data_IF_393724745831
#
_entry.id   IF_393724745831
#
_cell.length_a   1.000
_cell.length_b   1.000
_cell.length_c   1.000
_cell.angle_alpha   90.00
_cell.angle_beta   90.00
_cell.angle_gamma   90.00
#
_symmetry.space_group_name_H-M   'P 1'
#
loop_
_entity.id
_entity.type
_entity.pdbx_description
1 polymer ?
#
# COMPACT_ATOMS: atom_id res chain seq x y z
N UNK A 1 -34.69 34.35 -6.49
CA UNK A 1 -33.58 33.39 -6.74
C UNK A 1 -33.89 31.90 -5.79
N UNK A 2 -33.19 31.24 -6.56
CA UNK A 2 -33.41 29.98 -5.87
C UNK A 2 -32.70 29.66 -4.36
N UNK A 3 -32.81 29.34 -3.05
CA UNK A 3 -32.22 29.03 -2.06
C UNK A 3 -31.64 28.19 -2.09
N UNK A 4 -30.44 27.20 -1.83
CA UNK A 4 -29.92 25.64 -1.49
C UNK A 4 -29.40 25.65 -0.39
N UNK A 5 -29.46 24.46 0.15
CA UNK A 5 -29.21 24.14 1.73
C UNK A 5 -27.62 24.09 1.11
N UNK A 6 -27.19 24.47 2.35
CA UNK A 6 -25.58 24.63 2.43
C UNK A 6 -24.55 22.94 2.50
N UNK A 7 -25.16 22.25 3.44
CA UNK A 7 -25.26 21.22 4.03
C UNK A 7 -25.30 19.70 2.51
N UNK A 8 -26.64 20.15 1.91
CA UNK A 8 -27.23 18.86 0.84
C UNK A 8 -27.10 19.52 -0.40
N UNK A 9 -27.22 20.32 -0.72
CA UNK A 9 -27.15 20.72 -2.18
C UNK A 9 -28.67 21.20 -2.67
N UNK A 10 -29.82 20.65 -1.66
CA UNK A 10 -31.66 20.24 -2.17
C UNK A 10 -31.73 21.98 -2.33
N UNK A 11 -32.51 22.06 -3.15
CA UNK A 11 -33.40 23.62 -3.30
C UNK A 11 -34.47 23.23 -2.25
N UNK A 12 -34.44 25.01 -1.82
CA UNK A 12 -34.90 25.36 -0.48
C UNK A 12 -35.91 26.48 -0.89
N UNK A 13 -37.25 26.20 -0.51
CA UNK A 13 -38.19 26.81 -0.31
C UNK A 13 -37.66 28.77 0.35
N UNK A 14 -38.06 30.20 -0.37
CA UNK A 14 -38.04 31.29 0.07
C UNK A 14 -37.95 31.61 1.29
N UNK A 15 -38.83 30.77 2.06
CA UNK A 15 -38.91 31.00 3.62
C UNK A 15 -38.93 30.14 4.41
N UNK A 16 -38.12 28.98 4.03
CA UNK A 16 -38.07 27.41 4.73
C UNK A 16 -36.90 28.15 5.69
N UNK A 17 -37.31 27.87 7.26
CA UNK A 17 -36.19 27.77 8.07
C UNK A 17 -35.28 26.60 7.99
N UNK A 18 -35.72 25.33 7.88
CA UNK A 18 -35.07 24.42 7.95
C UNK A 18 -35.08 23.45 6.69
N UNK A 19 -34.12 22.75 6.40
CA UNK A 19 -34.07 22.15 5.01
C UNK A 19 -34.93 20.95 5.11
N UNK A 20 -36.08 20.90 4.37
CA UNK A 20 -37.01 19.62 4.34
C UNK A 20 -36.12 17.90 4.15
N UNK A 21 -35.03 18.07 3.18
CA UNK A 21 -34.27 16.90 3.00
C UNK A 21 -33.35 16.50 4.11
N UNK A 22 -32.77 17.49 4.75
CA UNK A 22 -31.74 17.16 5.81
C UNK A 22 -32.16 17.68 7.38
N UNK A 23 -32.89 18.14 7.35
CA UNK A 23 -33.16 18.77 8.52
C UNK A 23 -32.09 19.95 9.02
N UNK A 24 -31.53 20.42 8.48
CA UNK A 24 -30.57 21.29 8.56
C UNK A 24 -31.23 23.09 8.52
N UNK A 25 -30.97 24.06 9.90
CA UNK A 25 -31.36 24.93 9.47
C UNK A 25 -30.79 26.11 8.89
N UNK A 26 -31.28 26.73 7.71
CA UNK A 26 -31.05 27.53 6.49
C UNK A 26 -30.63 29.00 6.62
N UNK A 27 -30.24 29.50 7.94
CA UNK A 27 -29.88 30.57 8.82
C UNK A 27 -29.43 29.99 9.69
N UNK A 28 -28.05 30.13 9.68
CA UNK A 28 -26.96 30.28 10.73
C UNK A 28 -27.37 31.60 11.24
N UNK A 29 -27.56 31.48 12.54
CA UNK A 29 -27.51 32.43 13.62
C UNK A 29 -26.36 33.28 13.80
N UNK A 30 -25.95 34.55 12.97
CA UNK A 30 -24.42 35.13 13.66
C UNK A 30 -24.74 35.07 15.56
N UNK A 31 -24.16 34.78 16.17
CA UNK A 31 -23.97 34.81 17.54
C UNK A 31 -23.87 36.78 17.39
N UNK A 32 -24.96 37.34 18.39
CA UNK A 32 -25.15 38.49 18.69
C UNK A 32 -23.75 38.88 19.29
N UNK A 33 -23.32 40.13 19.45
CA UNK A 33 -22.00 40.73 20.45
C UNK A 33 -22.76 40.96 20.88
N UNK A 34 -22.70 41.09 21.92
CA UNK A 34 -23.25 41.87 23.69
C UNK A 34 -22.73 43.25 23.66
N UNK A 35 -23.60 44.22 23.31
CA UNK A 35 -23.39 45.72 23.79
C UNK A 35 -22.93 45.61 24.92
N UNK A 36 -21.94 46.67 24.81
CA UNK A 36 -21.02 47.69 25.67
C UNK A 36 -21.57 48.96 25.66
N UNK A 37 -21.54 49.57 26.63
CA UNK A 37 -21.93 51.53 27.13
C UNK A 37 -20.32 51.93 26.48
N UNK A 38 -20.84 53.12 26.01
CA UNK A 38 -19.60 54.08 25.95
C UNK A 38 -18.87 55.00 26.41
N UNK A 39 -17.70 54.89 27.35
CA UNK A 39 -16.39 55.49 27.11
C UNK A 39 -15.69 56.32 26.74
N UNK A 40 -16.28 57.66 26.71
CA UNK A 40 -15.11 58.64 26.14
C UNK A 40 -13.94 58.95 26.60
N UNK A 41 -13.01 59.00 25.78
CA UNK A 41 -11.61 59.85 26.02
C UNK A 41 -11.20 60.76 24.76
N UNK A 42 -10.31 61.39 24.96
CA UNK A 42 -10.69 63.02 23.93
C UNK A 42 -9.94 62.45 22.65
N UNK A 43 -10.03 63.87 21.59
CA UNK A 43 -9.68 64.20 20.78
C UNK A 43 -8.55 64.60 20.56
N UNK A 44 -7.76 64.01 19.76
CA UNK A 44 -6.37 64.96 19.48
C UNK A 44 -6.61 64.84 17.61
N UNK A 45 -7.06 66.23 17.77
CA UNK A 45 -6.76 66.58 15.93
C UNK A 45 -5.53 66.63 15.33
N UNK A 46 -5.54 65.85 14.33
CA UNK A 46 -3.99 65.93 13.24
C UNK A 46 -4.93 66.89 12.13
N UNK A 47 -4.35 67.77 11.78
CA UNK A 47 -5.12 68.50 10.59
C UNK A 47 -4.64 67.47 9.60
N UNK A 48 -5.30 66.72 8.40
CA UNK A 48 -5.14 66.76 7.00
C UNK A 48 -5.68 67.91 6.13
N UNK A 49 -5.31 68.27 5.07
CA UNK A 49 -5.97 69.40 4.26
C UNK A 49 -6.96 68.78 3.68
N UNK A 50 -8.13 68.93 3.37
CA UNK A 50 -9.79 68.22 2.58
C UNK A 50 -8.82 68.42 0.88
N UNK A 51 -8.60 67.05 0.74
CA UNK A 51 -8.78 66.78 -1.20
C UNK A 51 -10.14 66.81 -1.64
N UNK A 52 -10.72 67.88 -2.25
CA UNK A 52 -11.95 67.64 -2.88
C UNK A 52 -11.89 66.95 -4.15
N UNK A 53 -11.74 65.48 -3.70
CA UNK A 53 -12.14 64.58 -4.74
C UNK A 53 -14.01 64.69 -5.20
N UNK A 54 -13.86 65.23 -6.17
CA UNK A 54 -15.57 65.06 -7.15
C UNK A 54 -16.07 63.24 -7.82
N UNK A 55 -16.33 63.10 -6.28
CA UNK A 55 -17.63 61.42 -6.12
C UNK A 55 -18.80 61.12 -7.57
N UNK A 56 -18.61 62.20 -7.49
CA UNK A 56 -20.31 62.26 -8.57
C UNK A 56 -19.63 61.49 -10.11
N UNK A 57 -18.10 61.47 -10.36
CA UNK A 57 -18.02 60.80 -11.21
C UNK A 57 -16.95 59.32 -11.56
N UNK A 58 -16.59 58.99 -9.82
CA UNK A 58 -16.04 57.90 -9.84
C UNK A 58 -16.57 57.02 -9.37
N UNK A 59 -17.66 57.03 -8.94
CA UNK A 59 -18.76 55.96 -8.59
C UNK A 59 -19.34 54.97 -9.70
N UNK A 60 -19.39 55.61 -11.19
CA UNK A 60 -20.35 54.13 -12.33
C UNK A 60 -18.40 54.00 -12.86
N UNK A 61 -17.30 53.89 -12.78
CA UNK A 61 -16.07 53.09 -13.25
C UNK A 61 -15.71 52.20 -12.00
N UNK A 62 -15.37 53.15 -10.64
CA UNK A 62 -14.95 51.83 -9.96
C UNK A 62 -15.54 50.61 -9.43
N UNK A 63 -17.08 50.88 -9.21
CA UNK A 63 -17.09 49.91 -8.60
C UNK A 63 -17.66 48.55 -9.35
N UNK A 64 -17.71 48.70 -10.87
CA UNK A 64 -17.63 47.37 -11.79
C UNK A 64 -16.59 46.60 -11.30
N UNK A 65 -15.36 47.04 -11.70
CA UNK A 65 -14.01 46.41 -11.78
C UNK A 65 -13.57 46.37 -10.63
N UNK A 66 -13.82 46.79 -9.38
CA UNK A 66 -13.72 46.17 -8.22
C UNK A 66 -14.54 44.58 -7.62
N UNK A 67 -15.93 45.19 -8.68
CA UNK A 67 -17.13 43.87 -8.12
C UNK A 67 -16.42 42.56 -9.30
N UNK A 68 -15.56 43.06 -10.25
CA UNK A 68 -15.37 41.73 -11.15
C UNK A 68 -14.38 41.42 -10.52
N UNK A 69 -13.27 41.99 -10.09
CA UNK A 69 -11.73 41.54 -9.47
C UNK A 69 -12.26 41.08 -8.09
N UNK A 70 -13.30 41.26 -7.15
CA UNK A 70 -13.52 40.38 -6.41
C UNK A 70 -14.48 39.05 -6.71
N UNK A 71 -15.04 38.98 -7.66
CA UNK A 71 -16.01 37.59 -8.64
C UNK A 71 -14.60 37.01 -9.43
N UNK A 72 -13.55 37.36 -10.12
CA UNK A 72 -12.69 36.71 -10.54
C UNK A 72 -11.36 36.48 -9.52
N UNK A 73 -11.06 36.85 -8.50
CA UNK A 73 -10.50 36.70 -7.25
C UNK A 73 -10.75 35.73 -6.25
N UNK A 74 -12.58 35.80 -6.64
CA UNK A 74 -13.22 34.67 -5.53
C UNK A 74 -13.23 33.15 -6.37
N UNK A 75 -13.23 33.34 -7.77
CA UNK A 75 -13.39 32.42 -8.71
C UNK A 75 -11.97 31.66 -8.36
N UNK A 76 -10.64 32.79 -8.69
CA UNK A 76 -9.46 31.98 -8.79
C UNK A 76 -9.10 31.19 -7.87
N UNK A 77 -9.56 31.63 -6.33
CA UNK A 77 -9.29 31.53 -5.15
C UNK A 77 -9.79 29.77 -4.91
N UNK A 78 -11.62 29.97 -5.22
CA UNK A 78 -12.14 28.65 -5.20
C UNK A 78 -11.25 27.16 -5.93
N UNK A 79 -10.86 27.44 -7.50
CA UNK A 79 -9.94 26.74 -8.45
C UNK A 79 -8.83 26.23 -7.42
N UNK A 80 -8.43 27.26 -6.66
CA UNK A 80 -6.86 27.31 -5.73
C UNK A 80 -7.04 26.32 -4.56
N UNK A 81 -8.41 25.64 -3.69
CA UNK A 81 -8.41 25.15 -3.14
C UNK A 81 -8.43 23.55 -2.89
N UNK A 82 -7.38 22.93 -2.09
CA UNK A 82 -7.72 21.28 -2.06
C UNK A 82 -9.06 20.55 -2.22
N UNK A 83 -8.82 19.86 -3.49
CA UNK A 83 -10.37 18.74 -2.70
C UNK A 83 -10.44 18.50 -1.58
N UNK A 84 -11.56 18.02 -1.00
CA UNK A 84 -11.87 17.23 0.15
C UNK A 84 -11.63 15.81 -0.45
N UNK A 85 -10.79 15.14 0.42
CA UNK A 85 -10.68 14.08 0.72
C UNK A 85 -11.87 12.66 0.74
N UNK A 86 -11.74 11.46 0.18
CA UNK A 86 -13.00 10.66 0.64
C UNK A 86 -13.19 10.43 1.74
N UNK A 87 -14.70 10.43 1.91
CA UNK A 87 -14.73 9.54 3.29
C UNK A 87 -14.60 8.16 3.69
N UNK A 88 -14.66 7.35 4.59
CA UNK A 88 -14.67 6.08 4.79
C UNK A 88 -16.19 5.28 3.50
N UNK A 89 -16.73 5.43 4.10
CA UNK A 89 -17.92 5.16 2.63
C UNK A 89 -17.54 5.31 1.29
N UNK A 90 -17.23 6.38 0.62
CA UNK A 90 -16.58 6.41 -0.45
C UNK A 90 -15.35 5.61 -1.12
N UNK A 91 -14.36 5.72 -0.01
CA UNK A 91 -13.45 4.79 -0.05
C UNK A 91 -13.70 3.26 -0.24
N UNK A 92 -14.34 2.99 1.04
CA UNK A 92 -15.18 1.77 0.67
C UNK A 92 -15.44 1.13 -0.64
N UNK A 93 -16.19 1.93 -1.18
CA UNK A 93 -16.87 1.98 -2.50
C UNK A 93 -16.13 1.95 -3.78
N UNK A 94 -14.86 2.72 -3.42
CA UNK A 94 -13.53 2.52 -4.49
C UNK A 94 -13.09 1.53 -4.49
N UNK A 95 -12.41 0.97 -3.24
CA UNK A 95 -11.94 -0.22 -2.87
C UNK A 95 -12.51 -1.89 -3.87
N UNK A 96 -13.87 -1.73 -3.20
CA UNK A 96 -15.05 -2.83 -3.61
C UNK A 96 -14.86 -2.89 -4.98
N UNK A 97 -14.80 -1.69 -6.01
CA UNK A 97 -15.15 -1.41 -7.07
C UNK A 97 -14.00 -2.10 -7.88
N UNK A 98 -12.58 -2.42 -7.49
CA UNK A 98 -11.26 -3.24 -8.02
C UNK A 98 -11.23 -4.54 -7.78
N UNK A 99 -11.98 -5.33 -8.22
CA UNK A 99 -11.74 -6.93 -7.95
C UNK A 99 -10.82 -7.37 -7.58
N UNK A 100 -10.09 -7.29 -8.44
CA UNK A 100 -8.17 -7.44 -8.00
C UNK A 100 -7.76 -7.13 -6.35
N UNK A 101 -7.92 -6.09 -6.11
CA UNK A 101 -7.46 -5.57 -4.70
C UNK A 101 -8.27 -6.01 -3.93
N UNK A 102 -9.67 -6.10 -4.03
CA UNK A 102 -10.71 -7.08 -3.09
C UNK A 102 -10.15 -8.49 -2.92
N UNK A 103 -9.71 -9.10 -3.97
CA UNK A 103 -9.84 -10.46 -3.54
C UNK A 103 -8.27 -11.00 -3.85
N UNK A 104 -7.80 -10.04 -3.19
CA UNK A 104 -5.95 -10.41 -2.50
C UNK A 104 -6.59 -10.04 -1.16
N UNK A 105 -7.16 -9.12 -0.89
CA UNK A 105 -7.60 -9.15 0.32
C UNK A 105 -8.68 -9.80 1.25
N UNK A 106 -9.75 -10.71 0.13
CA UNK A 106 -10.25 -11.59 0.69
C UNK A 106 -10.76 -12.77 0.67
N UNK A 107 -9.19 -13.49 -0.49
CA UNK A 107 -9.39 -14.51 -0.98
C UNK A 107 -7.45 -15.46 -0.71
N UNK A 108 -7.75 -16.21 0.28
CA UNK A 108 -6.66 -16.87 -0.45
C UNK A 108 -6.25 -18.04 -1.35
N UNK A 109 -4.56 -18.27 -1.47
CA UNK A 109 -4.58 -18.17 -2.59
C UNK A 109 -2.28 -18.97 -2.09
N UNK A 110 -2.80 -19.21 -1.19
CA UNK A 110 -1.44 -20.06 -0.70
C UNK A 110 -1.43 -21.75 -0.95
N UNK A 111 -2.18 -21.92 -1.50
CA UNK A 111 -2.85 -23.23 -1.41
C UNK A 111 -3.12 -23.58 -2.80
N UNK A 112 -3.23 -24.90 -3.10
CA UNK A 112 -3.50 -25.17 -5.03
C UNK A 112 -5.21 -25.34 -4.25
N UNK A 113 -6.22 -24.26 -3.92
CA UNK A 113 -7.58 -24.47 -4.12
C UNK A 113 -8.13 -24.99 -5.18
N UNK A 114 -7.89 -24.78 -6.23
CA UNK A 114 -8.71 -24.97 -7.57
C UNK A 114 -8.93 -26.62 -7.46
N UNK A 115 -7.58 -27.59 -7.18
CA UNK A 115 -7.80 -28.92 -7.09
C UNK A 115 -8.62 -29.51 -6.26
N UNK A 116 -9.72 -30.38 -6.79
CA UNK A 116 -10.90 -30.56 -6.31
C UNK A 116 -10.40 -31.69 -5.18
N UNK A 117 -9.31 -32.44 -5.39
CA UNK A 117 -8.72 -33.39 -4.53
C UNK A 117 -7.72 -33.10 -4.24
N UNK A 118 -6.79 -32.72 -3.12
CA UNK A 118 -5.47 -32.73 -2.41
C UNK A 118 -4.87 -33.70 -2.07
N UNK A 119 -3.74 -34.07 -1.82
CA UNK A 119 -3.30 -34.80 -0.96
C UNK A 119 -2.00 -34.07 -0.16
N UNK A 120 -2.10 -34.20 0.99
CA UNK A 120 -1.20 -33.24 1.67
C UNK A 120 0.05 -34.71 2.53
N UNK A 121 1.25 -34.23 2.44
CA UNK A 121 2.12 -35.37 3.43
C UNK A 121 1.87 -35.31 4.89
N UNK A 122 2.11 -36.46 5.45
CA UNK A 122 1.80 -36.92 7.01
C UNK A 122 2.96 -35.80 7.68
N UNK A 123 3.73 -34.65 7.06
CA UNK A 123 4.85 -34.40 8.09
C UNK A 123 4.49 -32.42 7.49
N UNK A 124 3.38 -32.20 7.02
CA UNK A 124 2.95 -30.42 6.50
C UNK A 124 1.78 -30.61 7.76
N UNK A 125 2.44 -30.22 8.74
CA UNK A 125 1.65 -29.72 9.84
C UNK A 125 0.21 -28.38 9.34
N UNK A 126 1.40 -27.57 8.79
CA UNK A 126 0.63 -26.34 8.38
C UNK A 126 -0.48 -26.37 7.68
N UNK A 127 -0.40 -26.87 6.59
CA UNK A 127 -1.35 -27.35 5.56
C UNK A 127 -2.44 -28.09 5.98
N UNK A 128 -2.13 -29.06 7.00
CA UNK A 128 -3.08 -30.09 7.81
C UNK A 128 -3.87 -29.25 8.51
N UNK A 129 -2.94 -28.29 9.77
CA UNK A 129 -4.02 -27.63 10.13
C UNK A 129 -4.83 -26.70 9.77
N UNK A 130 -4.73 -25.85 9.10
CA UNK A 130 -5.64 -25.48 7.61
C UNK A 130 -6.73 -25.80 7.12
N UNK A 131 -6.32 -27.09 6.62
CA UNK A 131 -7.59 -28.18 5.83
C UNK A 131 -7.87 -28.91 7.28
N UNK A 132 -7.77 -29.02 8.08
CA UNK A 132 -8.33 -29.62 9.43
C UNK A 132 -9.80 -27.90 9.30
N UNK A 133 -9.40 -26.67 9.83
CA UNK A 133 -10.30 -25.64 9.54
C UNK A 133 -11.35 -25.58 8.74
N UNK A 134 -11.33 -26.08 7.43
CA UNK A 134 -11.73 -25.43 5.96
C UNK A 134 -12.80 -26.97 6.01
N UNK A 135 -12.09 -28.07 6.82
CA UNK A 135 -13.02 -29.52 7.04
C UNK A 135 -14.30 -29.14 8.10
N UNK A 136 -14.13 -28.31 9.32
CA UNK A 136 -14.68 -28.01 10.22
C UNK A 136 -15.85 -27.03 10.26
N UNK A 137 -15.11 -25.86 8.86
CA UNK A 137 -15.87 -25.04 8.03
C UNK A 137 -16.64 -25.50 6.90
N UNK A 138 -17.23 -27.01 6.84
CA UNK A 138 -17.49 -27.51 5.56
C UNK A 138 -16.97 -27.24 3.90
N UNK A 139 -15.96 -26.68 3.92
CA UNK A 139 -15.22 -26.72 2.70
C UNK A 139 -14.59 -27.45 2.09
N UNK A 140 -14.16 -28.39 2.98
CA UNK A 140 -13.59 -29.62 2.67
C UNK A 140 -14.68 -30.74 3.03
N UNK A 141 -14.11 -32.10 2.85
CA UNK A 141 -14.62 -32.85 2.93
C UNK A 141 -13.78 -33.91 4.31
N UNK A 142 -13.65 -34.81 4.97
CA UNK A 142 -12.99 -35.47 5.79
C UNK A 142 -11.73 -35.88 5.03
N UNK A 143 -10.67 -36.15 6.01
CA UNK A 143 -9.62 -36.65 5.56
C UNK A 143 -9.55 -37.75 4.97
N UNK A 144 -8.93 -38.56 3.99
CA UNK A 144 -9.07 -39.72 3.84
C UNK A 144 -7.82 -40.17 3.81
N UNK A 145 -7.32 -41.15 4.40
CA UNK A 145 -5.73 -41.77 4.49
C UNK A 145 -5.27 -42.52 3.67
N UNK A 146 -4.36 -41.88 2.86
CA UNK A 146 -3.96 -42.64 1.49
C UNK A 146 -2.60 -43.41 1.99
N UNK A 147 -2.31 -44.70 1.24
CA UNK A 147 -1.21 -45.55 1.29
C UNK A 147 -0.64 -45.75 0.35
N UNK A 148 -0.21 -44.42 -0.39
CA UNK A 148 1.02 -44.19 -1.41
C UNK A 148 2.36 -44.43 -0.59
N UNK A 149 3.63 -44.91 -1.33
CA UNK A 149 4.97 -45.13 -0.30
C UNK A 149 5.38 -43.92 -0.44
N UNK A 150 5.67 -43.00 -0.21
CA UNK A 150 6.42 -41.61 -0.44
C UNK A 150 7.28 -42.07 1.31
N UNK A 151 8.28 -42.92 1.03
CA UNK A 151 8.92 -43.61 1.68
C UNK A 151 9.14 -43.24 3.55
N UNK A 152 8.50 -42.33 4.16
CA UNK A 152 8.26 -42.38 5.33
C UNK A 152 6.90 -41.63 6.18
N UNK A 153 5.78 -41.24 5.49
CA UNK A 153 4.59 -40.85 6.03
C UNK A 153 3.42 -41.02 5.59
N UNK A 154 2.04 -41.58 5.89
CA UNK A 154 1.02 -41.68 4.65
C UNK A 154 0.18 -40.23 4.45
N UNK A 155 -0.10 -40.33 3.49
CA UNK A 155 -0.41 -38.74 3.53
C UNK A 155 -2.51 -38.60 3.82
N UNK A 156 -2.83 -37.37 3.68
CA UNK A 156 -4.31 -37.45 4.09
C UNK A 156 -4.88 -36.75 2.21
N UNK A 157 -5.86 -37.55 1.61
CA UNK A 157 -6.76 -36.82 0.96
C UNK A 157 -7.78 -36.11 1.51
N UNK A 158 -7.95 -34.95 1.10
CA UNK A 158 -9.05 -34.06 1.18
C UNK A 158 -9.74 -33.71 -0.12
N UNK A 159 -11.43 -33.38 -0.14
CA UNK A 159 -11.88 -33.45 -1.64
C UNK A 159 -12.98 -31.70 -1.03
N UNK A 160 -13.12 -31.37 -2.30
CA UNK A 160 -14.03 -30.24 -2.11
C UNK A 160 -15.79 -30.49 -1.75
N UNK A 161 -16.09 -29.65 -0.72
CA UNK A 161 -17.71 -29.83 -0.80
C UNK A 161 -18.16 -29.18 -1.57
N UNK A 162 -19.51 -29.39 -1.96
CA UNK A 162 -20.76 -28.50 -2.77
C UNK A 162 -20.16 -26.69 -2.10
N UNK A 163 -20.30 -26.56 -0.67
CA UNK A 163 -19.77 -24.90 -0.17
C UNK A 163 -18.14 -24.50 -0.45
N UNK A 164 -17.23 -25.41 -0.59
CA UNK A 164 -16.36 -25.16 -1.24
C UNK A 164 -16.09 -24.92 -2.74
N UNK A 165 -16.64 -25.69 -3.26
CA UNK A 165 -16.60 -25.23 -5.11
C UNK A 165 -17.32 -24.14 -5.40
N UNK A 166 -18.46 -22.87 -4.17
CA UNK A 166 -19.00 -22.00 -4.58
C UNK A 166 -18.25 -20.85 -3.93
N UNK A 167 -17.15 -20.97 -2.71
CA UNK A 167 -16.38 -20.35 -2.45
C UNK A 167 -15.15 -20.54 -3.24
N UNK A 168 -14.79 -21.16 -4.10
CA UNK A 168 -13.50 -20.86 -4.49
C UNK A 168 -13.94 -20.03 -6.04
N UNK A 169 -13.41 -19.05 -6.24
CA UNK A 169 -12.67 -18.40 -7.49
C UNK A 169 -12.20 -17.81 -8.10
N UNK A 170 -11.33 -18.31 -8.98
CA UNK A 170 -10.52 -18.18 -9.56
C UNK A 170 -9.15 -19.12 -9.57
N UNK A 171 -9.22 -19.96 -8.99
CA UNK A 171 -8.55 -20.98 -8.12
C UNK A 171 -8.06 -20.22 -6.59
N UNK A 172 -8.65 -19.44 -5.85
CA UNK A 172 -8.60 -18.42 -4.44
C UNK A 172 -9.42 -18.82 -3.42
N UNK A 173 -9.68 -19.64 -2.56
CA UNK A 173 -10.58 -19.32 -1.59
C UNK A 173 -10.77 -18.21 -0.92
N UNK A 174 -12.30 -17.51 -1.21
CA UNK A 174 -13.02 -16.17 -1.20
C UNK A 174 -14.14 -16.72 0.24
N UNK A 175 -13.47 -16.15 1.69
CA UNK A 175 -13.46 -16.07 2.57
C UNK A 175 -14.31 -14.92 2.87
N UNK A 176 -14.63 -13.61 2.39
CA UNK A 176 -15.94 -12.07 2.54
C UNK A 176 -15.63 -11.99 0.81
N UNK A 177 -16.60 -10.90 0.62
CA UNK A 177 -17.30 -10.63 -0.60
C UNK A 177 -16.30 -9.16 -0.74
N UNK A 178 -16.12 -8.14 0.34
CA UNK A 178 -15.32 -7.18 0.14
C UNK A 178 -14.54 -6.36 1.37
N UNK A 179 -14.08 -5.27 1.42
CA UNK A 179 -13.51 -4.27 2.58
C UNK A 179 -15.00 -4.03 3.24
N UNK A 180 -15.31 -3.51 4.66
CA UNK A 180 -15.35 -2.35 5.26
C UNK A 180 -14.39 -1.48 5.85
N UNK A 181 -14.75 -0.15 5.05
CA UNK A 181 -13.38 1.04 5.47
C UNK A 181 -14.01 1.24 6.68
N UNK A 182 -13.13 1.25 8.13
CA UNK A 182 -13.84 1.60 9.27
C UNK A 182 -13.48 3.18 9.46
N UNK A 183 -12.19 3.44 9.14
CA UNK A 183 -11.42 5.03 9.71
C UNK A 183 -10.88 5.37 7.91
N UNK A 184 -10.48 6.38 8.31
CA UNK A 184 -9.59 7.11 6.92
C UNK A 184 -8.84 8.22 7.50
N UNK A 185 -7.41 8.30 7.41
CA UNK A 185 -6.76 8.97 7.80
C UNK A 185 -6.32 9.72 6.08
N UNK A 186 -6.21 11.08 5.62
CA UNK A 186 -5.55 11.69 4.72
C UNK A 186 -4.95 12.46 5.26
N UNK A 187 -3.57 12.84 4.29
CA UNK A 187 -2.57 13.76 4.19
C UNK A 187 -3.82 15.11 3.32
N UNK A 188 -3.01 16.57 3.72
CA UNK A 188 -3.43 17.53 2.24
C UNK A 188 -2.96 17.14 1.23
N UNK A 189 -4.11 16.91 0.20
CA UNK A 189 -3.83 16.57 -1.04
C UNK A 189 -2.86 17.88 -1.76
N UNK A 190 -2.38 17.35 -2.25
CA UNK A 190 -1.08 17.92 -3.02
C UNK A 190 -1.15 18.15 -4.62
N UNK A 191 -0.78 18.75 -5.56
CA UNK A 191 -0.88 19.03 -6.86
C UNK A 191 0.30 18.86 -7.53
N UNK A 192 0.27 17.66 -8.30
CA UNK A 192 1.46 17.25 -8.86
C UNK A 192 1.13 17.09 -10.35
N UNK A 193 1.97 17.11 -11.18
CA UNK A 193 1.89 17.36 -12.87
C UNK A 193 0.10 17.43 -13.52
N UNK A 194 -0.10 19.09 -12.61
CA UNK A 194 -1.45 19.19 -12.88
C UNK A 194 -2.32 18.77 -12.24
N UNK A 195 -2.64 17.42 -11.02
CA UNK A 195 -3.27 16.38 -11.03
C UNK A 195 -3.63 16.52 -9.08
N UNK A 196 -4.68 16.40 -8.57
CA UNK A 196 -4.67 16.48 -7.56
C UNK A 196 -4.21 14.72 -6.71
N UNK A 197 -3.44 14.44 -5.94
CA UNK A 197 -3.12 13.73 -5.33
C UNK A 197 -3.18 13.71 -4.17
N UNK A 198 -3.88 12.55 -3.39
CA UNK A 198 -4.05 12.14 -1.94
C UNK A 198 -3.39 10.72 -1.35
N UNK A 199 -2.65 11.34 -0.35
CA UNK A 199 -2.03 9.77 0.42
C UNK A 199 -2.95 9.54 1.83
N UNK A 200 -2.89 8.56 2.40
CA UNK A 200 -3.08 8.29 3.30
C UNK A 200 -3.47 6.73 3.63
N UNK A 201 -3.63 6.44 5.26
CA UNK A 201 -4.15 4.93 6.13
C UNK A 201 -5.32 5.19 5.49
N UNK A 202 -5.91 4.06 5.69
CA UNK A 202 -6.98 3.35 6.07
C UNK A 202 -7.58 1.96 7.25
N UNK A 203 -8.12 1.78 8.12
CA UNK A 203 -8.72 0.35 8.66
C UNK A 203 -9.33 -0.14 8.15
N UNK A 204 -9.49 -1.32 7.72
CA UNK A 204 -10.74 -1.94 7.60
C UNK A 204 -10.93 -3.43 8.05
N UNK A 205 -12.25 -3.86 8.23
CA UNK A 205 -12.37 -5.09 8.13
C UNK A 205 -13.32 -5.75 6.99
N UNK A 206 -13.62 -7.33 7.03
CA UNK A 206 -14.01 -8.24 6.20
C UNK A 206 -15.67 -7.77 6.29
N UNK A 207 -16.00 -7.41 4.67
CA UNK A 207 -17.32 -7.54 4.65
C UNK A 207 -17.80 -8.55 4.16
N UNK A 208 -19.21 -8.74 4.61
CA UNK A 208 -19.78 -10.52 4.83
C UNK A 208 -18.87 -11.47 4.79
N UNK A 209 -18.55 -11.22 5.82
CA UNK A 209 -16.92 -12.47 6.31
C UNK A 209 -17.73 -13.91 6.63
N UNK A 210 -17.17 -14.87 6.02
CA UNK A 210 -17.63 -15.77 6.80
C UNK A 210 -16.85 -15.94 8.16
N UNK A 211 -17.99 -16.56 9.09
CA UNK A 211 -17.93 -16.91 10.46
C UNK A 211 -17.13 -17.80 11.19
N UNK A 212 -16.50 -18.51 10.20
CA UNK A 212 -15.41 -19.87 10.59
C UNK A 212 -13.99 -18.82 10.72
N UNK A 213 -13.84 -18.08 10.19
CA UNK A 213 -12.86 -16.97 10.05
C UNK A 213 -12.33 -16.43 11.45
N UNK A 214 -13.37 -16.16 12.42
CA UNK A 214 -13.53 -16.08 13.61
C UNK A 214 -12.75 -17.04 14.65
N UNK A 215 -12.55 -18.13 14.28
CA UNK A 215 -12.27 -18.99 15.05
C UNK A 215 -10.70 -18.99 15.46
N UNK A 216 -10.27 -19.36 16.95
CA UNK A 216 -9.26 -19.19 17.25
C UNK A 216 -8.23 -19.91 16.49
N UNK A 217 -8.67 -21.58 15.78
CA UNK A 217 -8.10 -22.44 14.76
C UNK A 217 -7.70 -21.28 13.54
N UNK A 218 -8.72 -20.96 13.34
CA UNK A 218 -8.51 -19.95 11.78
C UNK A 218 -7.41 -19.14 11.92
N UNK A 219 -7.66 -18.27 12.65
CA UNK A 219 -6.68 -17.61 13.46
C UNK A 219 -5.27 -17.83 13.70
N UNK A 220 -5.13 -19.04 14.14
CA UNK A 220 -3.72 -19.73 14.13
C UNK A 220 -3.02 -20.30 12.79
N UNK A 221 -3.73 -20.60 12.24
CA UNK A 221 -3.81 -21.16 10.88
C UNK A 221 -3.12 -19.68 9.85
N UNK A 222 -3.77 -18.78 10.06
CA UNK A 222 -3.80 -17.76 8.99
C UNK A 222 -3.55 -16.54 10.16
N UNK A 223 -2.74 -16.61 10.71
CA UNK A 223 -2.85 -14.97 11.93
C UNK A 223 -2.82 -13.70 11.34
N UNK A 224 -2.00 -14.06 10.04
CA UNK A 224 -1.92 -12.38 9.04
C UNK A 224 -3.18 -12.17 8.20
N UNK A 225 -3.54 -12.86 8.35
CA UNK A 225 -5.53 -12.63 7.53
C UNK A 225 -6.32 -12.68 8.37
N UNK A 226 -6.70 -13.25 9.70
CA UNK A 226 -7.52 -13.31 10.30
C UNK A 226 -7.39 -12.86 11.82
N UNK A 227 -6.38 -12.36 12.56
CA UNK A 227 -6.20 -12.60 13.56
C UNK A 227 -6.02 -10.57 13.63
N UNK A 228 -6.32 -9.58 14.48
CA UNK A 228 -6.52 -8.54 15.02
C UNK A 228 -6.58 -7.30 13.97
N UNK A 229 -8.07 -7.79 13.71
CA UNK A 229 -9.05 -6.81 13.13
C UNK A 229 -9.37 -5.66 13.97
N UNK A 230 -9.52 -4.71 13.85
CA UNK A 230 -9.40 -4.08 11.68
C UNK A 230 -7.79 -4.00 11.92
N UNK A 231 -7.13 -4.32 10.40
CA UNK A 231 -6.39 -4.18 9.62
C UNK A 231 -5.93 -2.65 9.34
N UNK A 232 -4.67 -2.30 9.71
CA UNK A 232 -4.72 -1.11 8.56
C UNK A 232 -3.82 -1.32 7.03
N UNK A 233 -4.26 -0.33 5.94
CA UNK A 233 -3.18 -0.07 4.92
C UNK A 233 -2.76 1.46 4.52
N UNK A 234 -2.61 1.41 3.36
CA UNK A 234 -2.35 2.58 2.77
C UNK A 234 -2.73 2.47 1.52
N UNK A 235 -2.35 3.75 1.14
CA UNK A 235 -2.94 4.29 -0.14
C UNK A 235 -3.42 5.31 -0.64
N UNK A 236 -2.84 5.67 -2.01
CA UNK A 236 -2.43 6.72 -2.91
C UNK A 236 -3.69 6.97 -3.62
N UNK A 237 -4.03 7.89 -3.32
CA UNK A 237 -5.58 8.68 -5.01
C UNK A 237 -4.83 9.93 -5.88
N UNK A 238 -5.46 9.57 -6.64
CA UNK A 238 -5.10 10.71 -7.49
C UNK A 238 -6.98 10.90 -8.07
N UNK A 239 -6.77 12.40 -8.46
CA UNK A 239 -8.53 12.96 -8.80
C UNK A 239 -8.10 12.89 -10.07
N UNK A 240 -9.51 12.93 -10.63
CA UNK A 240 -8.91 13.36 -12.20
C UNK A 240 -11.42 13.77 -12.36
N UNK A 241 -11.98 14.06 -13.60
CA UNK A 241 -13.08 14.63 -13.93
C UNK A 241 -14.19 13.48 -13.14
N UNK A 242 -14.22 12.16 -12.74
CA UNK A 242 -15.13 11.20 -12.09
C UNK A 242 -14.94 11.14 -10.66
N UNK A 243 -13.72 11.86 -10.07
CA UNK A 243 -14.04 11.96 -8.61
C UNK A 243 -12.20 11.53 -8.53
N UNK A 244 -12.43 10.58 -7.18
CA UNK A 244 -11.11 9.68 -6.65
C UNK A 244 -11.15 8.66 -7.32
N UNK A 245 -9.65 8.20 -7.07
CA UNK A 245 -9.60 7.08 -8.17
C UNK A 245 -7.92 6.50 -7.83
N UNK A 246 -7.76 5.24 -7.67
CA UNK A 246 -6.47 4.77 -6.90
C UNK A 246 -5.62 4.76 -7.67
N UNK A 247 -4.26 5.22 -7.48
CA UNK A 247 -3.07 5.46 -8.30
C UNK A 247 -1.94 4.27 -8.91
N UNK A 248 -2.64 3.68 -9.23
CA UNK A 248 -2.15 2.36 -9.89
C UNK A 248 -0.64 2.59 -10.65
N UNK A 249 -0.21 4.01 -10.94
CA UNK A 249 0.82 4.27 -11.24
C UNK A 249 1.48 5.34 -11.30
N UNK A 250 2.51 5.62 -10.05
CA UNK A 250 3.71 6.27 -10.34
C UNK A 250 4.15 6.13 -8.77
N UNK A 251 5.40 5.57 -8.76
CA UNK A 251 6.11 4.70 -7.24
C UNK A 251 6.52 6.20 -7.13
N UNK A 252 6.03 6.88 -6.22
CA UNK A 252 6.33 8.01 -5.37
C UNK A 252 6.57 7.76 -4.21
N UNK A 253 8.60 7.30 -4.32
CA UNK A 253 9.11 6.79 -3.27
C UNK A 253 8.45 6.15 -2.15
N UNK A 254 8.60 4.39 -2.49
CA UNK A 254 8.03 3.65 -1.79
C UNK A 254 8.81 3.67 -0.34
N UNK A 255 7.87 4.35 0.32
CA UNK A 255 8.65 4.00 1.95
C UNK A 255 7.41 3.71 2.59
N UNK A 256 7.37 2.74 3.86
CA UNK A 256 6.11 2.04 4.18
C UNK A 256 5.68 1.12 3.44
N UNK A 257 6.39 -0.57 3.64
CA UNK A 257 5.36 -1.40 3.15
C UNK A 257 4.17 -1.68 4.02
N UNK A 258 3.56 -2.68 3.00
CA UNK A 258 2.90 -3.98 3.61
C UNK A 258 3.18 -5.50 2.37
N UNK A 259 3.17 -6.74 3.00
CA UNK A 259 3.88 -7.62 2.43
C UNK A 259 2.94 -8.20 1.03
N UNK A 260 3.09 -8.99 0.40
CA UNK A 260 2.07 -10.26 -1.08
C UNK A 260 1.35 -9.74 -1.84
N UNK A 261 0.76 -7.98 -1.86
CA UNK A 261 0.81 -8.34 -3.11
C UNK A 261 0.83 -8.13 -4.60
N UNK A 262 2.44 -7.78 -4.06
CA UNK A 262 3.32 -7.64 -5.27
C UNK A 262 3.97 -8.75 -5.77
N UNK A 263 4.24 -10.27 -5.36
CA UNK A 263 5.44 -10.96 -5.26
C UNK A 263 4.36 -11.98 -6.47
N UNK A 264 3.39 -12.10 -6.27
CA UNK A 264 2.17 -13.30 -7.44
C UNK A 264 2.13 -12.38 -9.00
N UNK A 265 3.08 -10.97 -9.57
CA UNK A 265 2.59 -10.58 -10.63
C UNK A 265 4.54 -11.13 -11.33
N UNK A 266 5.32 -11.70 -10.95
CA UNK A 266 6.54 -12.29 -10.95
C UNK A 266 6.51 -13.56 -11.77
N UNK A 267 5.16 -14.61 -11.06
CA UNK A 267 5.09 -16.23 -11.67
C UNK A 267 4.43 -16.02 -12.60
N UNK A 268 3.85 -15.00 -13.47
CA UNK A 268 3.29 -15.27 -14.53
C UNK A 268 4.08 -15.09 -16.02
N UNK A 269 5.39 -14.57 -15.99
CA UNK A 269 6.04 -14.59 -17.12
C UNK A 269 6.29 -16.07 -17.87
N UNK A 270 5.87 -16.63 -18.33
CA UNK A 270 5.71 -17.73 -19.42
C UNK A 270 7.07 -17.54 -19.84
N UNK A 271 7.71 -18.84 -19.52
CA UNK A 271 9.41 -19.23 -20.50
C UNK A 271 8.59 -19.99 -21.57
N UNK A 272 8.52 -18.89 -22.61
CA UNK A 272 8.78 -19.00 -24.05
C UNK A 272 9.49 -18.40 -24.41
N UNK A 273 11.12 -19.07 -25.32
CA UNK A 273 12.13 -19.31 -26.69
C UNK A 273 12.06 -17.99 -26.80
N UNK A 274 13.28 -17.16 -26.94
CA UNK A 274 13.81 -15.97 -27.97
C UNK A 274 15.28 -16.27 -27.91
N UNK A 275 15.98 -17.00 -28.20
CA UNK A 275 17.79 -16.82 -28.40
C UNK A 275 18.00 -15.89 -28.56
N UNK A 276 19.38 -15.19 -28.34
CA UNK A 276 20.19 -14.24 -29.02
C UNK A 276 20.64 -12.88 -28.20
N UNK A 277 20.01 -12.92 -26.73
CA UNK A 277 20.31 -11.60 -26.06
C UNK A 277 21.24 -12.13 -25.09
N UNK A 278 20.86 -13.37 -24.40
CA UNK A 278 22.25 -13.90 -23.43
C UNK A 278 23.91 -14.00 -23.63
N UNK A 279 24.29 -14.10 -24.79
CA UNK A 279 25.30 -14.21 -24.44
C UNK A 279 26.48 -12.87 -24.93
N UNK A 280 25.54 -11.44 -24.80
CA UNK A 280 25.93 -10.34 -24.71
C UNK A 280 26.35 -10.33 -23.61
N UNK A 281 25.71 -10.45 -22.36
CA UNK A 281 25.84 -10.24 -20.95
C UNK A 281 26.48 -11.12 -20.13
N UNK A 282 26.67 -11.76 -20.80
CA UNK A 282 28.21 -13.34 -20.03
C UNK A 282 29.80 -11.93 -20.32
N UNK A 283 29.78 -11.74 -20.93
CA UNK A 283 30.82 -11.77 -21.36
C UNK A 283 31.18 -9.93 -21.03
N UNK A 284 30.43 -9.27 -20.27
CA UNK A 284 30.65 -7.73 -19.36
C UNK A 284 30.16 -7.98 -18.34
N UNK A 285 29.91 -8.91 -17.48
CA UNK A 285 29.98 -9.40 -16.05
C UNK A 285 31.13 -10.13 -15.93
N UNK A 286 31.79 -11.10 -16.86
CA UNK A 286 33.20 -10.70 -16.20
C UNK A 286 34.46 -10.40 -15.96
N UNK A 287 34.16 -9.37 -17.15
CA UNK A 287 35.29 -7.95 -16.48
C UNK A 287 34.87 -7.30 -15.55
N UNK A 288 33.63 -6.94 -14.86
CA UNK A 288 32.90 -6.41 -13.44
C UNK A 288 33.91 -6.63 -12.24
N UNK A 289 34.21 -8.51 -11.96
CA UNK A 289 34.31 -9.21 -10.67
C UNK A 289 36.14 -9.32 -11.37
N UNK A 290 36.76 -8.77 -11.87
CA UNK A 290 37.95 -9.58 -12.35
C UNK A 290 38.93 -8.81 -11.25
N UNK A 291 38.86 -7.99 -10.45
CA UNK A 291 40.10 -7.29 -9.67
C UNK A 291 39.33 -7.43 -8.33
N UNK A 292 37.95 -7.92 -7.52
CA UNK A 292 38.23 -8.16 -6.26
C UNK A 292 37.35 -9.01 -5.59
N UNK A 293 37.89 -10.38 -5.33
CA UNK A 293 36.86 -11.30 -4.84
C UNK A 293 35.85 -11.71 -3.15
N UNK A 294 36.10 -9.61 -2.93
CA UNK A 294 35.99 -9.67 -1.40
C UNK A 294 34.52 -9.85 -0.92
N UNK A 295 33.72 -9.52 -1.81
CA UNK A 295 32.28 -9.21 -1.58
C UNK A 295 31.88 -11.20 -1.77
N UNK A 296 32.52 -11.50 -2.30
CA UNK A 296 32.09 -13.18 -2.24
C UNK A 296 31.98 -13.76 -1.37
N UNK A 297 31.19 -14.47 -1.16
CA UNK A 297 30.70 -15.34 -0.12
C UNK A 297 29.24 -14.92 0.86
N UNK A 298 29.30 -15.68 2.07
CA UNK A 298 27.94 -16.53 2.55
C UNK A 298 28.00 -14.50 3.92
N UNK A 299 27.29 -14.43 4.13
CA UNK A 299 26.97 -12.87 4.87
C UNK A 299 25.42 -13.32 5.92
N UNK A 300 25.35 -13.07 7.09
CA UNK A 300 24.46 -12.90 8.06
C UNK A 300 24.45 -11.98 8.87
N UNK A 301 23.11 -11.72 8.86
CA UNK A 301 22.59 -10.10 9.48
C UNK A 301 22.85 -10.59 11.21
N UNK A 302 24.12 -9.61 12.40
CA UNK A 302 24.02 -9.56 12.99
C UNK A 302 22.92 -9.17 14.11
N UNK A 303 22.14 -8.76 13.87
CA UNK A 303 20.78 -9.07 14.51
C UNK A 303 19.88 -9.82 14.73
N UNK A 304 20.52 -11.46 14.48
CA UNK A 304 19.87 -12.20 14.90
C UNK A 304 18.61 -12.48 13.93
N UNK A 305 18.15 -11.85 12.79
CA UNK A 305 16.78 -12.37 11.68
C UNK A 305 17.03 -13.60 11.72
N UNK A 306 18.10 -14.46 11.32
CA UNK A 306 18.49 -15.45 10.34
C UNK A 306 18.60 -15.54 9.38
N UNK A 307 18.62 -14.33 8.71
CA UNK A 307 18.64 -13.84 7.18
C UNK A 307 20.10 -13.74 6.64
N UNK A 308 20.25 -14.97 5.75
CA UNK A 308 21.34 -14.83 5.38
C UNK A 308 21.49 -14.36 3.77
N UNK A 309 22.77 -13.46 3.19
CA UNK A 309 22.91 -12.94 1.80
C UNK A 309 23.93 -13.66 1.32
N UNK A 310 23.87 -14.25 0.51
CA UNK A 310 25.38 -15.11 -0.32
C UNK A 310 25.44 -14.06 -1.54
N UNK A 311 27.08 -13.63 -1.85
CA UNK A 311 26.92 -13.37 -3.25
C UNK A 311 28.04 -14.23 -3.52
N UNK A 312 27.87 -14.57 -4.94
CA UNK A 312 28.62 -15.37 -5.70
C UNK A 312 29.30 -14.42 -6.72
N UNK A 313 30.08 -15.25 -7.90
CA UNK A 313 30.44 -14.40 -8.89
C UNK A 313 29.53 -13.35 -10.00
N UNK A 314 28.37 -13.96 -9.91
CA UNK A 314 27.63 -13.85 -11.31
C UNK A 314 25.99 -12.91 -10.22
N UNK A 315 25.80 -13.06 -9.28
CA UNK A 315 25.15 -11.80 -8.44
C UNK A 315 24.84 -12.27 -7.15
N UNK A 316 23.80 -12.41 -6.31
CA UNK A 316 23.70 -12.64 -5.00
C UNK A 316 22.07 -13.34 -5.08
N UNK A 317 22.15 -13.86 -3.55
CA UNK A 317 20.88 -14.82 -3.14
C UNK A 317 20.52 -15.18 -1.92
N UNK A 318 19.37 -14.45 -2.08
CA UNK A 318 18.81 -13.90 -0.07
C UNK A 318 17.96 -14.95 0.13
N UNK A 319 18.13 -16.00 1.66
CA UNK A 319 16.94 -16.17 2.45
C UNK A 319 16.42 -18.12 1.83
N UNK A 320 18.32 -18.26 1.08
CA UNK A 320 18.05 -20.03 0.52
C UNK A 320 16.76 -20.37 -1.03
N UNK A 321 16.47 -19.07 -1.27
CA UNK A 321 15.44 -18.84 -2.41
C UNK A 321 16.48 -18.11 -3.50
N UNK A 322 16.93 -18.38 -4.60
CA UNK A 322 17.57 -17.37 -5.49
C UNK A 322 16.89 -16.34 -6.13
N UNK A 323 16.91 -15.22 -5.78
CA UNK A 323 16.42 -13.88 -6.56
C UNK A 323 17.62 -13.41 -7.34
N UNK A 324 17.36 -13.29 -8.51
CA UNK A 324 18.34 -12.45 -9.13
C UNK A 324 18.77 -10.91 -9.12
N UNK A 325 19.68 -11.03 -7.87
CA UNK A 325 20.70 -9.43 -7.91
C UNK A 325 21.52 -9.45 -8.88
N UNK A 326 21.50 -8.06 -9.13
CA UNK A 326 23.10 -7.91 -9.95
C UNK A 326 23.44 -6.40 -9.00
N UNK A 327 24.87 -7.02 -8.57
CA UNK A 327 25.61 -5.70 -7.96
C UNK A 327 26.33 -5.02 -8.96
N UNK A 328 26.00 -4.08 -8.92
CA UNK A 328 26.55 -2.58 -10.21
C UNK A 328 27.90 -1.62 -9.45
N UNK A 329 28.89 -1.50 -9.77
CA UNK A 329 30.23 -0.83 -9.16
C UNK A 329 29.95 0.51 -10.13
N UNK A 330 29.96 1.57 -9.42
CA UNK A 330 29.94 2.72 -9.96
C UNK A 330 30.91 3.16 -10.20
N UNK A 331 31.74 3.21 -11.66
CA UNK A 331 32.64 3.78 -12.24
C UNK A 331 33.50 4.53 -12.05
N UNK A 332 32.45 5.88 -11.88
CA UNK A 332 32.63 7.38 -11.25
C UNK A 332 33.16 7.28 -9.42
N UNK A 333 32.71 6.53 -8.86
CA UNK A 333 33.28 6.42 -7.35
C UNK A 333 33.01 4.90 -6.95
N UNK A 334 34.47 4.45 -7.33
CA UNK A 334 34.79 3.01 -6.96
C UNK A 334 34.94 2.22 -5.45
N UNK A 335 34.03 2.81 -4.79
CA UNK A 335 33.59 2.72 -3.56
C UNK A 335 31.79 2.02 -2.90
N UNK A 336 31.72 2.88 -4.05
CA UNK A 336 30.00 2.81 -4.40
C UNK A 336 29.03 1.18 -4.82
N UNK A 337 29.18 0.26 -3.91
CA UNK A 337 28.36 -0.97 -4.82
C UNK A 337 26.79 -1.33 -4.56
N UNK A 338 26.18 -0.92 -5.83
CA UNK A 338 24.52 -1.20 -5.29
C UNK A 338 23.94 -2.33 -5.58
N UNK A 339 23.22 -2.87 -4.70
CA UNK A 339 22.19 -3.79 -5.27
C UNK A 339 21.51 -3.55 -6.05
N UNK A 340 21.07 -4.46 -6.96
CA UNK A 340 19.98 -4.23 -8.28
C UNK A 340 19.47 -5.27 -8.27
N UNK A 341 17.99 -4.79 -8.67
CA UNK A 341 17.17 -5.58 -9.08
C UNK A 341 16.05 -5.17 -10.51
N UNK A 342 16.43 -5.87 -11.65
CA UNK A 342 15.69 -5.46 -12.63
C UNK A 342 15.72 -3.89 -12.91
N UNK A 343 17.01 -3.49 -12.74
CA UNK A 343 17.55 -2.18 -12.79
C UNK A 343 17.24 -1.16 -11.91
N UNK A 344 16.47 -1.67 -10.98
CA UNK A 344 16.27 -0.90 -9.49
C UNK A 344 17.15 -1.05 -8.52
N UNK A 345 17.84 0.20 -7.99
CA UNK A 345 18.10 0.11 -7.03
C UNK A 345 17.66 -0.28 -5.77
N UNK A 346 18.04 -1.60 -5.04
CA UNK A 346 17.75 -1.95 -3.54
C UNK A 346 18.61 -1.00 -2.40
N UNK A 347 19.70 -1.08 -2.82
CA UNK A 347 20.74 -0.23 -1.63
C UNK A 347 22.11 -0.05 -2.06
N UNK A 348 22.61 0.30 -1.06
CA UNK A 348 23.90 0.37 -1.43
C UNK A 348 24.80 -0.31 -0.14
N UNK A 349 25.58 -1.02 -1.12
CA UNK A 349 26.92 -1.87 -0.20
C UNK A 349 27.98 -1.14 0.03
N UNK A 350 28.48 -0.86 1.52
CA UNK A 350 29.69 -0.47 2.27
C UNK A 350 29.91 -1.55 2.43
N UNK A 351 31.56 -2.39 2.01
CA UNK A 351 31.95 -3.27 2.79
C UNK A 351 33.13 -2.04 4.06
N UNK A 352 32.65 -2.72 5.48
CA UNK A 352 33.17 -1.99 6.39
C UNK A 352 34.97 -2.51 6.39
N UNK A 353 34.83 -3.68 6.47
CA UNK A 353 35.94 -5.10 6.62
C UNK A 353 35.89 -6.30 5.61
N UNK A 354 37.12 -7.24 6.05
CA UNK A 354 36.87 -8.59 5.24
C UNK A 354 35.84 -8.94 6.06
N UNK A 355 35.00 -8.85 7.22
CA UNK A 355 34.26 -9.84 7.68
C UNK A 355 33.20 -9.08 8.34
N UNK A 356 32.88 -7.78 7.77
CA UNK A 356 31.33 -7.10 8.10
C UNK A 356 31.19 -6.34 7.12
N UNK A 357 30.39 -6.34 6.06
CA UNK A 357 29.29 -5.31 5.23
C UNK A 357 28.32 -4.36 6.28
N UNK A 358 27.89 -3.44 5.49
CA UNK A 358 27.16 -3.08 5.45
C UNK A 358 26.14 -2.33 4.30
N UNK A 359 24.71 -2.80 4.43
CA UNK A 359 23.67 -2.74 2.90
C UNK A 359 23.13 -1.45 3.91
N UNK A 360 23.03 -0.27 3.32
CA UNK A 360 21.83 0.93 3.56
C UNK A 360 20.85 0.94 2.33
N UNK A 361 19.63 0.62 2.51
CA UNK A 361 18.19 0.36 2.24
C UNK A 361 17.48 1.85 1.86
N UNK A 362 18.08 2.43 2.42
CA UNK A 362 18.13 3.79 1.96
C UNK A 362 16.59 4.60 3.54
N UNK A 363 16.66 3.35 3.86
CA UNK A 363 15.51 3.53 5.32
C UNK A 363 15.69 2.82 6.66
N UNK A 364 16.97 2.55 6.09
CA UNK A 364 18.20 2.06 7.30
C UNK A 364 18.96 0.98 6.82
N UNK A 365 19.72 0.81 7.60
CA UNK A 365 21.14 0.31 7.81
C UNK A 365 21.41 -1.50 8.38
N UNK A 366 21.67 -2.67 7.73
CA UNK A 366 21.50 -3.69 8.15
C UNK A 366 23.34 -4.22 8.01
N UNK A 367 23.87 -4.56 9.10
CA UNK A 367 24.99 -4.81 9.19
C UNK A 367 25.30 -6.49 9.23
N UNK A 368 25.90 -6.93 8.39
CA UNK A 368 26.28 -8.16 8.14
C UNK A 368 27.62 -9.03 8.36
N UNK A 369 27.87 -9.94 9.00
CA UNK A 369 29.48 -10.52 9.19
C UNK A 369 29.38 -11.79 8.89
N UNK A 370 30.68 -12.20 7.96
CA UNK A 370 30.90 -13.13 7.19
C UNK A 370 30.81 -14.47 7.97
N UNK A 371 30.01 -15.37 7.01
CA UNK A 371 29.66 -16.98 7.81
C UNK A 371 30.93 -17.76 6.81
N UNK A 372 32.07 -17.95 7.45
CA UNK A 372 33.54 -18.53 7.53
C UNK A 372 32.89 -20.04 7.30
N UNK A 373 33.30 -20.57 6.05
CA UNK A 373 33.25 -22.16 6.06
C UNK A 373 33.98 -22.63 7.09
N UNK A 374 33.21 -23.40 7.72
CA UNK A 374 33.65 -24.67 8.84
C UNK A 374 34.68 -25.62 7.65
N UNK A 375 36.16 -25.19 7.59
CA UNK A 375 36.29 -26.51 7.28
C UNK A 375 36.37 -27.64 7.75
N UNK A 376 35.54 -28.50 7.33
CA UNK A 376 34.89 -29.55 7.53
C UNK A 376 36.44 -30.43 7.84
N UNK A 377 36.95 -30.88 9.08
CA UNK A 377 37.95 -31.46 9.48
C UNK A 377 37.73 -32.63 9.22
N UNK A 378 38.24 -33.28 8.18
CA UNK A 378 37.95 -34.84 7.75
C UNK A 378 38.51 -35.31 8.98
N UNK A 379 38.70 -35.95 10.05
CA UNK A 379 39.27 -36.69 10.46
C UNK A 379 40.00 -37.93 9.57
N UNK A 380 40.70 -38.32 9.94
CA UNK A 380 41.57 -39.38 9.33
C UNK A 380 40.95 -40.76 9.77
N UNK A 381 39.67 -41.79 9.60
CA UNK A 381 39.73 -42.84 9.90
C UNK A 381 41.06 -43.79 9.79
N UNK A 382 40.81 -44.89 10.74
CA UNK A 382 41.92 -45.11 12.08
C UNK A 382 43.24 -45.32 11.34
#
# INVERSE_FOLDING_TARGET
>A
MARFCVKCGSGVGSDARFCDECGAPVRARTPAHAAQPPTAIPRTQLAAAPIDINWRRVGLLGGVGVAVLLVAGGVAAFFAMPPSTPSAADLGELLNADKTTVANATCLSDFAYEKNTVVVGGFDINTKQLLQVLTEAGIYGPPKPVTNGFLFGGGQQYSHTALGEKKIRDGKLCFADGLTVVTVQFAKPVRIDERWRAQGSYNYTYRHADAWIQTPEAQRAEPERFADLPKSAHIALVKNEYGWQLDNGTPIGSGFGLPNALQNRADNIDASSGDGLFQRITSAVSAMFGSRPRLVGKWRDDQGSGDSIEFTRDGAILGGNGAPVTVETDHADSKRTYLTRAGVRLGTIELIDNDHLQISFGFGTARFHRVGERTRIVRPRP
#
